data_IF_722347574053
#
_entry.id   IF_722347574053
#
_cell.length_a   1.000
_cell.length_b   1.000
_cell.length_c   1.000
_cell.angle_alpha   90.00
_cell.angle_beta   90.00
_cell.angle_gamma   90.00
#
_symmetry.space_group_name_H-M   'P 1'
#
loop_
_entity.id
_entity.type
_entity.pdbx_description
1 polymer ?
#
# COMPACT_ATOMS: atom_id res chain seq x y z
N UNK A 1 13.08 6.66 18.25
CA UNK A 1 12.12 6.46 17.26
C UNK A 1 12.65 7.01 15.94
N UNK A 2 12.56 6.53 14.94
CA UNK A 2 12.81 6.61 13.65
C UNK A 2 11.79 7.19 12.95
N UNK A 3 11.39 8.98 12.32
CA UNK A 3 10.66 9.58 11.95
C UNK A 3 10.09 8.96 10.29
N UNK A 4 9.06 8.63 10.16
CA UNK A 4 8.85 8.18 9.10
C UNK A 4 9.35 9.44 7.86
N UNK A 5 9.65 9.45 6.55
CA UNK A 5 10.45 9.97 5.95
C UNK A 5 9.70 9.58 4.34
N UNK A 6 9.69 10.58 3.37
CA UNK A 6 9.63 10.10 2.15
C UNK A 6 10.82 9.57 1.71
N UNK A 7 10.79 8.39 0.85
CA UNK A 7 11.53 7.67 -0.04
C UNK A 7 12.36 9.24 -0.80
N UNK A 8 13.70 9.35 -0.93
CA UNK A 8 14.52 10.66 -1.73
C UNK A 8 15.48 10.41 -2.67
N UNK A 9 16.01 9.40 -2.35
CA UNK A 9 16.73 8.36 -3.62
C UNK A 9 15.92 7.97 -4.73
N UNK A 10 16.00 8.46 -5.96
CA UNK A 10 15.66 7.69 -7.36
C UNK A 10 15.71 5.63 -7.49
N UNK A 11 16.97 5.17 -6.75
CA UNK A 11 17.44 3.92 -6.89
C UNK A 11 16.15 2.96 -6.15
N UNK A 12 15.99 3.12 -4.74
CA UNK A 12 15.20 2.66 -3.60
C UNK A 12 13.59 3.03 -4.02
N UNK A 13 13.22 4.15 -4.36
CA UNK A 13 12.13 4.31 -4.90
C UNK A 13 11.74 3.21 -6.45
N UNK A 14 12.77 3.27 -7.41
CA UNK A 14 12.51 2.51 -8.63
C UNK A 14 12.59 1.01 -8.27
N UNK A 15 13.20 0.47 -7.42
CA UNK A 15 13.24 -1.06 -7.04
C UNK A 15 11.96 -1.47 -6.13
N UNK A 16 11.29 -0.19 -5.40
CA UNK A 16 10.00 -0.59 -4.66
C UNK A 16 8.86 -0.50 -5.76
N UNK A 17 8.57 0.86 -6.58
CA UNK A 17 8.14 0.49 -7.51
C UNK A 17 8.23 -0.12 -8.72
N UNK A 18 9.19 -0.85 -9.03
CA UNK A 18 9.06 -1.76 -10.08
C UNK A 18 8.28 -3.38 -9.81
N UNK A 19 8.67 -3.75 -8.30
CA UNK A 19 7.57 -4.75 -7.14
C UNK A 19 6.81 -4.24 -7.06
N UNK A 20 5.94 -2.78 -6.93
CA UNK A 20 4.87 -2.81 -6.71
C UNK A 20 4.13 -3.09 -8.60
N UNK A 21 4.28 -2.69 -9.04
CA UNK A 21 4.39 -2.27 -10.51
C UNK A 21 3.89 -4.29 -10.83
N UNK A 22 4.80 -4.87 -10.46
CA UNK A 22 4.80 -6.22 -11.00
C UNK A 22 3.67 -7.03 -9.98
N UNK A 23 3.79 -6.79 -9.14
CA UNK A 23 3.09 -7.48 -8.11
C UNK A 23 1.35 -6.40 -8.61
N UNK A 24 1.22 -5.57 -8.75
CA UNK A 24 -0.29 -5.23 -9.38
C UNK A 24 -0.58 -5.64 -11.17
N UNK A 25 0.29 -6.30 -11.89
CA UNK A 25 0.19 -6.98 -12.62
C UNK A 25 -0.50 -8.66 -12.64
N UNK A 26 0.34 -9.05 -11.61
CA UNK A 26 0.70 -10.14 -10.86
C UNK A 26 -1.45 -10.30 -10.32
N UNK A 27 -1.76 -9.39 -9.49
CA UNK A 27 -3.17 -9.33 -9.32
C UNK A 27 -3.58 -9.87 -10.32
N UNK A 28 -4.05 -8.59 -11.32
CA UNK A 28 -4.36 -8.65 -12.63
C UNK A 28 -4.56 -10.19 -13.39
N UNK A 29 -3.35 -10.82 -13.06
CA UNK A 29 -3.96 -11.96 -13.79
C UNK A 29 -4.24 -13.12 -13.09
N UNK A 30 -4.73 -12.80 -12.07
CA UNK A 30 -5.14 -14.28 -10.35
C UNK A 30 -6.83 -14.46 -10.96
N UNK A 31 -7.33 -15.40 -10.47
CA UNK A 31 -8.67 -15.55 -10.48
C UNK A 31 -9.13 -14.75 -9.12
N UNK A 32 -10.18 -13.83 -9.74
CA UNK A 32 -11.09 -13.40 -8.60
C UNK A 32 -12.08 -14.07 -7.15
N UNK A 33 -11.82 -15.08 -7.40
CA UNK A 33 -11.79 -16.28 -6.12
C UNK A 33 -10.70 -16.48 -5.36
N UNK A 34 -9.54 -16.51 -5.96
CA UNK A 34 -8.23 -16.57 -5.49
C UNK A 34 -7.27 -15.22 -4.63
N UNK A 35 -8.46 -13.95 -4.95
CA UNK A 35 -8.16 -12.30 -4.43
C UNK A 35 -8.98 -12.28 -3.22
N UNK A 36 -8.51 -11.53 -2.07
CA UNK A 36 -8.95 -10.77 -1.07
C UNK A 36 -9.49 -9.66 -1.15
N UNK A 37 -10.56 -9.12 -0.97
CA UNK A 37 -11.09 -7.88 -1.71
C UNK A 37 -11.29 -6.48 -0.27
N UNK A 38 -11.41 -5.70 -0.26
CA UNK A 38 -11.37 -4.73 0.95
C UNK A 38 -11.95 -3.57 0.62
N UNK A 39 -12.44 -2.82 1.40
CA UNK A 39 -12.40 -1.55 1.47
C UNK A 39 -11.40 -0.41 1.14
N UNK A 40 -10.75 0.59 0.20
CA UNK A 40 -10.12 1.34 0.37
C UNK A 40 -9.70 2.27 1.49
N UNK A 41 -10.56 2.54 1.97
CA UNK A 41 -10.63 3.32 3.47
C UNK A 41 -10.45 2.30 4.78
N UNK A 42 -9.69 1.23 4.20
CA UNK A 42 -9.58 0.56 5.54
C UNK A 42 -8.28 0.59 5.74
N UNK A 43 -7.42 1.23 4.75
CA UNK A 43 -6.14 1.69 4.77
C UNK A 43 -5.82 2.25 5.70
N UNK A 44 -6.45 3.40 6.39
CA UNK A 44 -6.70 4.44 7.33
C UNK A 44 -7.62 3.56 8.71
N UNK A 45 -7.62 2.29 8.77
CA UNK A 45 -7.91 1.97 10.52
C UNK A 45 -6.87 1.50 11.01
N UNK A 46 -6.85 1.59 11.98
CA UNK A 46 -5.94 0.73 12.99
C UNK A 46 -6.07 -0.93 13.03
N UNK A 47 -7.35 -1.27 12.66
CA UNK A 47 -7.49 -2.95 12.55
C UNK A 47 -6.65 -3.72 11.45
N UNK A 48 -6.92 -2.49 9.96
CA UNK A 48 -5.75 -3.20 8.69
C UNK A 48 -4.61 -2.56 9.10
N UNK A 49 -3.88 -1.66 9.95
CA UNK A 49 -2.89 -1.71 10.23
C UNK A 49 -2.32 -2.65 11.19
N UNK A 50 -2.87 -3.60 11.73
CA UNK A 50 -2.92 -4.11 12.75
C UNK A 50 -2.66 -5.82 11.80
N UNK A 51 -3.33 -5.80 10.73
CA UNK A 51 -3.14 -7.32 9.41
C UNK A 51 -2.00 -7.29 9.25
N UNK A 52 -1.48 -6.12 8.91
CA UNK A 52 0.10 -5.62 7.94
C UNK A 52 1.51 -6.19 9.19
N UNK A 53 1.39 -5.75 10.29
CA UNK A 53 2.02 -6.30 11.31
C UNK A 53 1.65 -7.56 11.48
N UNK A 54 0.75 -8.47 11.69
CA UNK A 54 0.42 -9.46 11.44
C UNK A 54 1.40 -10.19 10.65
N UNK A 55 0.92 -10.38 9.49
CA UNK A 55 1.43 -10.94 8.04
C UNK A 55 2.98 -10.15 8.78
N UNK A 56 3.53 -9.47 8.65
CA UNK A 56 5.04 -9.11 8.64
C UNK A 56 5.24 -10.06 9.80
N UNK A 57 4.53 -10.21 10.72
CA UNK A 57 5.46 -10.68 12.13
C UNK A 57 5.42 -12.29 11.62
N UNK A 58 4.45 -12.63 11.16
CA UNK A 58 4.20 -13.99 10.45
C UNK A 58 5.50 -14.75 9.71
N UNK A 59 5.71 -13.60 8.74
CA UNK A 59 7.15 -14.02 8.26
C UNK A 59 8.34 -13.51 8.54
N UNK A 60 8.22 -13.59 9.97
CA UNK A 60 9.47 -12.98 10.60
C UNK A 60 9.79 -11.67 10.10
N UNK A 61 9.59 -10.61 9.77
CA UNK A 61 10.12 -9.62 8.70
C UNK A 61 9.06 -8.03 10.08
N UNK A 62 9.65 -7.03 9.51
CA UNK A 62 8.84 -6.26 9.88
C UNK A 62 8.47 -4.59 9.34
N UNK A 63 8.87 -4.93 8.50
CA UNK A 63 9.10 -3.28 7.65
C UNK A 63 8.50 -3.78 6.43
N UNK A 64 7.74 -2.66 5.97
CA UNK A 64 6.89 -2.42 4.80
C UNK A 64 6.91 -1.15 4.13
N UNK A 65 6.63 -0.94 2.63
CA UNK A 65 6.59 0.22 2.27
C UNK A 65 5.60 0.34 1.64
N UNK A 66 5.07 1.60 1.56
CA UNK A 66 3.66 2.21 1.14
C UNK A 66 4.23 3.38 -0.21
N UNK A 67 3.47 3.02 -1.46
CA UNK A 67 3.77 3.65 -2.61
C UNK A 67 2.67 4.14 -3.10
N UNK A 68 2.65 5.04 -3.90
CA UNK A 68 1.32 6.15 -4.71
C UNK A 68 2.05 5.58 -6.20
N UNK A 69 1.16 5.18 -6.61
CA UNK A 69 1.58 4.68 -8.15
C UNK A 69 0.91 5.54 -9.11
N UNK A 70 -0.41 6.55 -8.64
CA UNK A 70 -1.14 7.30 -9.17
C UNK A 70 -1.78 8.43 -8.44
N UNK A 71 -1.87 9.43 -8.66
CA UNK A 71 -1.04 10.54 -9.98
C UNK A 71 0.57 9.95 -10.00
N UNK A 72 1.16 10.06 -11.78
CA UNK A 72 2.22 9.99 -11.81
C UNK A 72 3.77 9.92 -10.98
N UNK A 73 4.36 9.68 -10.05
CA UNK A 73 5.02 9.19 -9.24
C UNK A 73 6.10 10.20 -9.57
N UNK A 74 6.61 10.49 -10.66
CA UNK A 74 7.45 11.08 -11.62
C UNK A 74 7.23 12.57 -12.02
N UNK A 75 6.64 12.45 -12.84
CA UNK A 75 6.16 13.59 -13.29
C UNK A 75 5.01 14.26 -12.73
N UNK A 76 4.23 14.08 -11.92
CA UNK A 76 3.88 15.03 -10.95
C UNK A 76 4.54 15.26 -9.76
N UNK A 77 4.02 13.84 -8.69
CA UNK A 77 5.06 13.91 -7.43
C UNK A 77 6.19 14.54 -7.39
N UNK A 78 7.41 13.96 -7.67
CA UNK A 78 8.52 14.37 -7.46
C UNK A 78 9.02 15.55 -8.55
N UNK A 79 7.81 15.80 -9.51
CA UNK A 79 8.54 17.25 -10.49
C UNK A 79 7.85 18.63 -8.80
N UNK A 80 7.18 18.39 -8.26
CA UNK A 80 6.85 19.19 -7.36
C UNK A 80 7.51 19.34 -5.96
N UNK A 81 7.42 18.28 -5.85
CA UNK A 81 7.54 17.98 -4.17
C UNK A 81 9.58 17.57 -3.96
N UNK A 82 10.18 17.13 -5.33
CA UNK A 82 11.60 17.17 -5.04
C UNK A 82 11.90 15.81 -4.20
N UNK A 83 11.16 14.85 -3.96
CA UNK A 83 10.88 13.89 -3.17
C UNK A 83 10.22 12.24 -3.98
N UNK A 84 10.11 11.12 -3.92
CA UNK A 84 9.03 10.53 -4.18
C UNK A 84 8.11 10.00 -3.26
N UNK A 85 6.69 9.61 -4.03
CA UNK A 85 5.65 9.59 -3.43
C UNK A 85 5.60 8.11 -2.59
N UNK A 86 6.36 7.58 -1.47
CA UNK A 86 6.08 6.60 -0.42
C UNK A 86 7.19 6.73 0.56
N UNK A 87 6.94 5.76 1.42
CA UNK A 87 7.94 5.82 2.75
C UNK A 87 7.89 4.40 3.14
N UNK A 88 8.85 3.69 3.52
CA UNK A 88 8.92 2.64 4.68
C UNK A 88 8.71 3.29 6.17
N UNK A 89 7.63 1.77 6.50
CA UNK A 89 7.94 1.67 7.63
C UNK A 89 8.20 0.48 8.86
N UNK A 90 8.56 0.73 9.46
CA UNK A 90 9.21 -0.19 10.40
C UNK A 90 8.86 -0.73 11.70
N UNK A 91 9.40 -1.56 12.38
CA UNK A 91 8.45 -2.14 13.68
C UNK A 91 8.47 -0.99 14.47
N UNK A 92 9.30 -0.38 15.05
CA UNK A 92 8.85 0.86 15.74
C UNK A 92 7.99 2.03 15.80
N UNK A 93 7.64 2.02 14.17
CA UNK A 93 6.69 3.21 14.11
C UNK A 93 5.09 2.62 14.28
N UNK A 94 4.77 3.34 14.61
CA UNK A 94 3.15 3.00 15.12
C UNK A 94 2.13 3.68 13.61
N UNK A 95 0.88 2.99 14.47
CA UNK A 95 -0.41 3.43 13.22
C UNK A 95 -1.06 4.96 12.98
N UNK A 96 -0.66 5.86 14.32
CA UNK A 96 -0.65 7.07 14.72
C UNK A 96 0.44 7.89 13.39
N UNK A 97 1.35 7.37 13.68
CA UNK A 97 2.55 8.23 12.83
C UNK A 97 2.45 8.03 11.00
N UNK A 98 2.04 6.77 11.12
CA UNK A 98 1.19 6.24 9.09
C UNK A 98 0.06 7.34 9.03
N UNK A 99 -0.66 7.18 9.56
CA UNK A 99 -2.19 8.12 9.46
C UNK A 99 -1.37 9.65 9.10
N UNK A 100 -0.87 9.97 10.27
CA UNK A 100 -0.01 11.86 10.26
C UNK A 100 0.17 11.50 9.20
N UNK A 101 1.75 10.62 9.12
CA UNK A 101 2.23 10.98 7.80
C UNK A 101 1.72 10.62 6.27
N UNK A 102 0.78 9.72 5.85
CA UNK A 102 -0.43 9.76 4.74
C UNK A 102 -1.07 11.09 4.65
N UNK A 103 -0.86 12.46 5.90
CA UNK A 103 -2.02 13.08 5.75
C UNK A 103 -1.15 14.18 5.46
N UNK A 104 0.30 14.52 5.65
CA UNK A 104 0.92 15.34 6.31
C UNK A 104 1.26 16.24 4.36
N UNK A 105 1.35 17.08 4.59
CA UNK A 105 1.32 18.19 3.35
C UNK A 105 2.95 17.99 2.88
N UNK A 106 3.14 17.83 1.37
CA UNK A 106 4.42 17.23 0.74
C UNK A 106 5.32 18.43 0.65
N UNK A 107 4.60 19.60 0.84
CA UNK A 107 5.11 21.11 0.08
C UNK A 107 4.45 22.03 -0.01
N UNK A 108 3.77 23.11 1.38
CA UNK A 108 2.70 23.98 0.88
C UNK A 108 1.64 23.32 0.14
N UNK A 109 1.47 22.41 -0.30
CA UNK A 109 0.14 22.00 -1.11
C UNK A 109 -0.43 20.44 -0.31
N UNK A 110 -1.84 20.82 0.76
CA UNK A 110 -1.98 19.48 1.83
C UNK A 110 -3.26 18.67 0.36
N UNK A 111 -3.40 19.63 -0.33
CA UNK A 111 -4.59 18.37 -1.01
C UNK A 111 -3.41 17.39 -1.86
N UNK A 112 -2.13 17.90 -1.84
CA UNK A 112 -1.37 16.57 -2.29
C UNK A 112 -0.92 15.48 -1.59
N UNK A 113 -1.43 15.50 0.01
CA UNK A 113 -0.42 14.44 0.89
C UNK A 113 -1.48 13.36 0.48
N UNK A 114 -0.27 11.98 1.08
CA UNK A 114 -0.58 11.01 0.39
C UNK A 114 -1.63 10.53 0.38
N UNK A 115 -2.41 10.39 1.49
CA UNK A 115 -3.84 9.96 2.02
C UNK A 115 -4.87 10.53 1.64
N UNK A 116 -4.97 12.22 0.70
CA UNK A 116 -5.55 12.72 -0.06
C UNK A 116 -5.69 12.75 -1.89
N UNK A 117 -4.45 12.76 -2.25
CA UNK A 117 -4.43 12.65 -3.37
C UNK A 117 -4.33 11.56 -4.52
N UNK A 118 -4.11 10.13 -3.69
CA UNK A 118 -3.78 8.51 -4.22
C UNK A 118 -5.04 8.48 -4.94
N UNK A 119 -4.32 7.91 -6.41
CA UNK A 119 -5.33 7.31 -6.79
C UNK A 119 -5.32 5.51 -7.04
N UNK A 120 -4.44 5.40 -7.37
CA UNK A 120 -3.74 3.86 -7.29
C UNK A 120 -2.44 3.90 -5.85
N UNK A 121 -2.66 2.76 -5.12
CA UNK A 121 -1.48 2.76 -4.19
C UNK A 121 -1.06 1.39 -3.68
N UNK A 122 0.11 1.11 -3.34
CA UNK A 122 0.17 -0.26 -2.65
C UNK A 122 0.91 -0.46 -1.73
N UNK A 123 0.65 -1.37 -0.96
CA UNK A 123 1.32 -1.99 0.46
C UNK A 123 1.91 -2.93 0.03
N UNK A 124 3.34 -3.56 0.41
CA UNK A 124 4.10 -4.41 0.13
C UNK A 124 5.66 -4.66 1.50
N UNK A 125 5.51 -6.02 1.68
CA UNK A 125 6.46 -6.31 2.48
C UNK A 125 7.84 -5.66 1.84
N UNK A 126 9.18 -4.80 2.64
CA UNK A 126 10.37 -4.62 2.21
C UNK A 126 11.17 -5.99 1.35
N UNK A 127 11.38 -6.51 2.34
CA UNK A 127 11.32 -8.17 2.10
C UNK A 127 10.20 -9.13 1.88
N UNK A 128 9.34 -9.94 0.86
CA UNK A 128 8.61 -10.69 0.94
C UNK A 128 7.65 -10.82 -0.13
N UNK A 129 6.28 -11.57 -0.18
CA UNK A 129 5.53 -12.05 -1.38
C UNK A 129 4.10 -11.70 -1.38
N UNK A 130 3.81 -10.66 -0.51
CA UNK A 130 2.32 -10.57 -0.66
C UNK A 130 2.07 -8.49 -0.92
N UNK A 131 0.97 -8.68 -1.16
CA UNK A 131 0.64 -7.20 -2.09
C UNK A 131 -1.09 -6.63 -1.12
N UNK A 132 -0.76 -5.31 -0.87
CA UNK A 132 -2.30 -4.80 -0.90
C UNK A 132 -2.51 -3.99 -2.16
N UNK A 133 -2.99 -3.73 -2.94
CA UNK A 133 -3.27 -2.56 -3.70
C UNK A 133 -4.46 -1.75 -3.56
N UNK A 134 -4.77 -0.78 -3.86
CA UNK A 134 -6.09 0.24 -3.72
C UNK A 134 -5.92 1.29 -5.10
N UNK A 135 -7.65 0.57 -5.47
CA UNK A 135 -8.15 1.57 -6.56
C UNK A 135 -8.98 2.04 -5.83
N UNK A 136 -8.98 3.64 -5.79
CA UNK A 136 -10.06 5.04 -5.53
C UNK A 136 -11.19 4.96 -6.59
N UNK A 137 -10.57 5.02 -7.79
CA UNK A 137 -11.64 4.99 -8.96
C UNK A 137 -12.78 4.09 -8.79
N UNK A 138 -12.41 3.06 -8.09
CA UNK A 138 -13.54 2.17 -8.10
C UNK A 138 -13.69 1.80 -6.80
N UNK A 139 -13.17 2.18 -5.55
CA UNK A 139 -13.54 2.01 -4.23
C UNK A 139 -12.95 0.69 -3.72
N UNK A 140 -12.09 0.04 -5.02
CA UNK A 140 -11.76 -1.16 -4.09
C UNK A 140 -10.21 -1.58 -4.05
N UNK A 141 -9.87 -2.36 -2.49
CA UNK A 141 -8.90 -2.70 -1.84
C UNK A 141 -8.77 -4.35 -2.74
N UNK A 142 -7.51 -4.78 -2.97
CA UNK A 142 -6.88 -6.31 -3.96
C UNK A 142 -6.01 -6.68 -2.47
N UNK A 143 -5.30 -8.16 -1.83
CA UNK A 143 -4.82 -8.49 -1.38
C UNK A 143 -4.90 -9.87 -1.98
N UNK A 144 -3.41 -9.98 -1.72
CA UNK A 144 -2.98 -11.23 -2.47
C UNK A 144 -1.60 -11.76 -2.16
N UNK A 145 -1.20 -12.87 -1.54
CA UNK A 145 -0.02 -13.10 -1.40
C UNK A 145 0.14 -14.80 -1.36
N UNK A 146 1.19 -15.06 -0.66
CA UNK A 146 1.35 -16.99 -0.67
C UNK A 146 0.13 -17.33 0.40
N UNK A 147 -0.47 -19.06 0.18
CA UNK A 147 -1.27 -19.66 0.59
C UNK A 147 -1.31 -19.83 2.63
N UNK A 148 -0.55 -19.20 3.01
CA UNK A 148 -0.05 -19.39 4.43
C UNK A 148 -1.02 -17.56 4.57
N UNK A 149 -0.05 -17.06 3.95
CA UNK A 149 -0.08 -15.51 4.22
C UNK A 149 -1.64 -15.38 4.00
N UNK A 150 -2.41 -15.65 2.72
CA UNK A 150 -3.93 -15.74 2.40
C UNK A 150 -4.87 -16.26 3.95
N UNK A 151 -4.45 -17.15 4.35
CA UNK A 151 -5.12 -18.20 5.56
C UNK A 151 -4.89 -17.32 6.38
N UNK A 152 -3.96 -16.66 7.49
CA UNK A 152 -3.58 -16.03 8.01
C UNK A 152 -4.50 -14.06 7.82
N UNK A 153 -4.67 -13.93 6.65
CA UNK A 153 -5.43 -12.83 6.86
C UNK A 153 -6.62 -13.25 6.74
N UNK A 154 -7.26 -14.04 6.11
CA UNK A 154 -9.14 -14.29 6.22
C UNK A 154 -9.16 -14.25 7.67
N UNK A 155 -8.03 -15.17 8.71
CA UNK A 155 -8.65 -15.50 9.87
C UNK A 155 -8.13 -14.05 10.91
N UNK A 156 -7.38 -13.14 10.51
CA UNK A 156 -7.15 -12.06 11.31
C UNK A 156 -8.01 -10.72 10.98
N UNK A 157 -8.42 -10.64 9.74
CA UNK A 157 -8.87 -9.15 9.38
C UNK A 157 -10.96 -10.02 8.44
N UNK A 158 -11.38 -9.36 9.31
CA UNK A 158 -12.90 -9.95 9.09
C UNK A 158 -14.12 -9.49 8.21
N UNK A 159 -13.33 -8.08 7.81
CA UNK A 159 -13.65 -7.20 6.90
C UNK A 159 -13.76 -7.58 5.61
N UNK A 160 -13.19 -8.36 5.04
CA UNK A 160 -12.88 -8.44 3.81
C UNK A 160 -14.81 -8.75 2.64
N UNK A 161 -14.25 -7.67 1.68
CA UNK A 161 -15.79 -8.18 1.04
C UNK A 161 -16.00 -8.82 -0.07
N UNK A 162 -17.21 -8.72 -1.02
CA UNK A 162 -17.02 -9.55 -2.17
C UNK A 162 -16.49 -8.63 -3.29
N UNK A 163 -15.76 -8.67 -4.25
CA UNK A 163 -15.43 -7.88 -5.43
C UNK A 163 -17.06 -7.14 -6.25
N UNK A 164 -16.47 -6.30 -6.52
CA UNK A 164 -17.47 -5.66 -7.13
C UNK A 164 -17.86 -5.79 -8.31
N UNK A 165 -19.45 -6.13 -9.11
CA UNK A 165 -19.59 -6.70 -10.27
C UNK A 165 -18.56 -5.77 -11.36
N UNK A 166 -17.90 -6.35 -12.83
CA UNK A 166 -17.39 -5.90 -13.50
C UNK A 166 -15.98 -4.65 -12.90
N UNK A 167 -15.41 -5.17 -11.64
CA UNK A 167 -14.26 -4.38 -11.59
C UNK A 167 -12.88 -4.93 -12.05
N UNK A 168 -11.92 -4.78 -12.55
CA UNK A 168 -10.68 -5.05 -13.25
C UNK A 168 -10.10 -4.39 -12.70
N UNK A 169 -8.69 -4.97 -12.22
CA UNK A 169 -7.83 -4.06 -11.82
C UNK A 169 -6.39 -3.76 -13.04
N UNK A 170 -6.60 -2.62 -13.10
CA UNK A 170 -6.35 -1.97 -14.17
C UNK A 170 -4.39 -1.24 -14.01
N UNK A 171 -3.27 -2.17 -14.54
CA UNK A 171 -1.87 -1.74 -13.77
C UNK A 171 -1.12 -0.89 -14.59
#
# INVERSE_FOLDING_TARGET
MTQLDYIRDLASFTALRNRANAGVQLLASKPRDELLYFDPIDIATQKFFDLIQTLLAFEGRSDFATLILKPDPLNYFHHHFGKYPGFVHGRENTDEEFFHFMMQDPGDSPADALGVNHEHYVLLPVDGDWIAFGDRSWDVGVFYGPPDIMECARRFYPFFITAPNGFRIEP
#
